data_IF_232711143109
#
_entry.id   IF_232711143109
#
_cell.length_a   1.000
_cell.length_b   1.000
_cell.length_c   1.000
_cell.angle_alpha   90.00
_cell.angle_beta   90.00
_cell.angle_gamma   90.00
#
_symmetry.space_group_name_H-M   'P 1'
#
loop_
_entity.id
_entity.type
_entity.pdbx_description
1 polymer ?
#
# COMPACT_ATOMS: atom_id res chain seq x y z
N UNK A 1 17.97 2.57 -17.57
CA UNK A 1 17.78 2.67 -16.28
C UNK A 1 18.16 2.01 -15.05
N UNK A 2 19.36 0.45 -15.30
CA UNK A 2 19.97 0.22 -14.22
C UNK A 2 21.21 0.76 -13.66
N UNK A 3 22.07 1.73 -15.12
CA UNK A 3 23.24 2.23 -14.82
C UNK A 3 22.87 3.50 -13.98
N UNK A 4 21.14 4.04 -14.44
CA UNK A 4 21.23 5.14 -13.60
C UNK A 4 21.05 5.32 -11.93
N UNK A 5 20.59 3.34 -11.60
CA UNK A 5 19.86 3.36 -10.26
C UNK A 5 21.55 3.07 -9.57
N UNK A 6 22.39 2.39 -10.31
CA UNK A 6 23.62 2.26 -9.63
C UNK A 6 24.14 3.44 -9.89
N UNK A 7 24.15 4.50 -10.74
CA UNK A 7 24.90 5.95 -10.60
C UNK A 7 24.37 6.85 -8.95
N UNK A 8 22.84 6.78 -9.20
CA UNK A 8 22.50 7.27 -7.66
C UNK A 8 22.95 6.20 -6.62
N UNK A 9 23.65 4.95 -6.41
CA UNK A 9 23.61 4.09 -5.38
C UNK A 9 24.81 4.93 -4.85
N UNK A 10 26.11 5.25 -5.67
CA UNK A 10 27.38 5.44 -5.45
C UNK A 10 27.19 7.17 -4.95
N UNK A 11 26.17 7.69 -5.65
CA UNK A 11 26.26 9.12 -5.48
C UNK A 11 25.68 9.61 -3.57
N UNK A 12 25.01 8.27 -3.36
CA UNK A 12 24.34 8.33 -2.01
C UNK A 12 25.23 7.71 -1.15
N UNK A 13 25.79 6.73 -1.10
CA UNK A 13 26.27 5.87 -0.52
C UNK A 13 27.57 5.30 -0.80
N UNK A 14 28.36 6.16 -1.55
CA UNK A 14 29.74 6.17 -2.06
C UNK A 14 30.26 4.85 -2.80
N UNK A 15 29.00 3.50 -2.78
CA UNK A 15 29.27 1.88 -3.28
C UNK A 15 27.87 1.98 -3.22
N UNK A 16 27.63 0.80 -4.32
CA UNK A 16 26.58 0.08 -4.63
C UNK A 16 26.33 -0.95 -3.83
N UNK A 17 26.85 -1.63 -3.10
CA UNK A 17 27.18 -2.91 -1.85
C UNK A 17 26.31 -1.48 -0.65
N UNK A 18 27.38 -0.94 -0.49
CA UNK A 18 26.68 -0.31 1.07
C UNK A 18 25.02 0.53 0.50
N UNK A 19 25.07 1.10 -0.23
CA UNK A 19 23.42 1.10 -0.92
C UNK A 19 22.80 0.04 -0.68
N UNK A 20 22.88 -1.11 -1.56
CA UNK A 20 21.94 -2.29 -1.32
C UNK A 20 21.65 -2.37 0.59
N UNK A 21 23.09 -2.47 0.74
CA UNK A 21 22.65 -2.63 2.34
C UNK A 21 21.66 -1.79 3.27
N UNK A 22 21.74 -0.27 3.13
CA UNK A 22 20.60 0.46 3.08
C UNK A 22 19.61 0.21 2.31
N UNK A 23 19.28 -0.27 1.22
CA UNK A 23 18.04 -1.12 0.80
C UNK A 23 17.05 -1.66 1.53
N UNK A 24 18.20 -2.96 1.62
CA UNK A 24 17.91 -4.21 2.53
C UNK A 24 17.13 -3.32 4.31
N UNK A 25 17.65 -2.35 4.63
CA UNK A 25 17.74 -1.91 6.02
C UNK A 25 16.38 -1.25 6.23
N UNK A 26 16.04 -0.26 4.80
CA UNK A 26 14.77 0.43 4.63
C UNK A 26 13.60 -0.57 4.16
N UNK A 27 13.58 -1.77 3.41
CA UNK A 27 13.10 -2.54 3.58
C UNK A 27 12.31 -3.30 4.87
N UNK A 28 13.32 -3.55 5.64
CA UNK A 28 13.17 -3.99 6.74
C UNK A 28 12.42 -3.13 7.86
N UNK A 29 12.38 -2.25 7.65
CA UNK A 29 11.44 -0.78 8.04
C UNK A 29 10.21 -0.87 8.19
N UNK A 30 10.07 -0.82 6.48
CA UNK A 30 8.86 -1.26 6.00
C UNK A 30 7.86 -2.45 6.50
N UNK A 31 8.51 -3.34 7.37
CA UNK A 31 7.81 -4.46 7.43
C UNK A 31 8.17 -5.56 6.50
N UNK A 32 9.14 -5.39 5.44
CA UNK A 32 9.51 -6.70 4.52
C UNK A 32 10.93 -7.31 5.21
N UNK A 33 10.77 -8.79 5.76
CA UNK A 33 11.70 -9.01 6.44
C UNK A 33 11.69 -10.32 6.03
N UNK A 34 11.47 -10.78 4.95
CA UNK A 34 12.25 -12.33 3.70
C UNK A 34 12.37 -11.03 2.86
N UNK A 35 13.76 -9.81 2.72
CA UNK A 35 14.11 -8.99 1.25
C UNK A 35 15.20 -9.26 1.82
N UNK A 36 16.26 -9.46 0.96
CA UNK A 36 17.34 -8.77 0.54
C UNK A 36 18.15 -8.37 -0.79
N UNK A 37 18.27 -7.07 -0.68
CA UNK A 37 19.10 -6.41 -1.21
C UNK A 37 20.82 -6.47 -2.10
N UNK A 38 21.00 -7.01 -2.89
CA UNK A 38 22.40 -7.30 -3.25
C UNK A 38 23.26 -6.11 -4.46
N UNK A 39 22.40 -5.20 -4.95
CA UNK A 39 22.74 -4.21 -5.69
C UNK A 39 21.57 -3.35 -5.86
N UNK A 40 21.21 -2.17 -6.40
CA UNK A 40 20.21 -1.25 -6.74
C UNK A 40 19.25 -1.23 -8.22
N UNK A 41 20.25 -2.26 -9.28
CA UNK A 41 19.31 -2.28 -10.41
C UNK A 41 18.18 -3.77 -10.37
N UNK A 42 18.53 -4.44 -9.42
CA UNK A 42 17.63 -5.73 -9.34
C UNK A 42 17.80 -6.42 -10.36
N UNK A 43 19.51 -6.15 -10.82
CA UNK A 43 19.87 -7.45 -11.96
C UNK A 43 19.75 -8.53 -11.00
N UNK A 44 19.98 -9.98 -11.36
CA UNK A 44 20.56 -10.94 -10.80
C UNK A 44 21.42 -11.44 -9.98
N UNK A 45 21.48 -11.75 -8.72
CA UNK A 45 22.38 -12.30 -7.76
C UNK A 45 21.50 -13.58 -6.89
N UNK A 46 22.42 -14.50 -6.39
CA UNK A 46 22.50 -15.49 -5.56
C UNK A 46 21.36 -14.91 -4.48
N UNK A 47 21.95 -14.09 -3.89
CA UNK A 47 21.47 -13.42 -2.39
C UNK A 47 20.33 -12.44 -2.75
N UNK A 48 20.36 -11.91 -3.89
CA UNK A 48 18.94 -11.07 -4.08
C UNK A 48 17.86 -11.31 -4.20
N UNK A 49 16.64 -11.21 -3.19
CA UNK A 49 15.40 -12.05 -2.97
C UNK A 49 14.38 -11.22 -2.21
N UNK A 50 13.14 -11.44 -2.80
CA UNK A 50 12.31 -11.31 -1.50
C UNK A 50 10.66 -11.77 -2.14
N UNK A 51 9.63 -11.11 -1.43
CA UNK A 51 8.66 -11.69 -1.43
C UNK A 51 7.56 -11.05 -2.53
N UNK A 52 6.17 -12.21 -2.41
CA UNK A 52 5.12 -10.31 -3.03
C UNK A 52 4.80 -9.86 -1.80
N UNK A 53 5.00 -10.44 -0.56
CA UNK A 53 4.11 -9.58 0.65
C UNK A 53 5.24 -8.32 0.88
N UNK A 54 6.54 -8.74 0.59
CA UNK A 54 7.27 -7.63 0.92
C UNK A 54 7.59 -6.41 0.22
N UNK A 55 7.58 -6.69 -1.35
CA UNK A 55 6.73 -5.87 -2.38
C UNK A 55 5.92 -5.06 -1.79
N UNK A 56 4.96 -5.51 -1.51
CA UNK A 56 3.70 -4.92 -1.04
C UNK A 56 4.13 -4.06 0.02
N UNK A 57 5.11 -4.28 1.06
CA UNK A 57 5.25 -3.67 2.20
C UNK A 57 5.93 -2.15 1.27
N UNK A 58 6.96 -2.73 0.94
CA UNK A 58 7.82 -1.80 0.57
C UNK A 58 6.96 -0.40 -0.55
N UNK A 59 6.23 -1.14 -1.82
CA UNK A 59 5.84 0.00 -2.31
C UNK A 59 4.45 0.93 -1.18
N UNK A 60 4.01 -0.14 -0.55
CA UNK A 60 3.38 0.89 0.54
C UNK A 60 3.72 2.11 0.93
N UNK A 61 4.67 1.56 1.75
CA UNK A 61 5.90 2.72 2.32
C UNK A 61 6.28 3.66 1.41
N UNK A 62 6.98 3.43 0.17
CA UNK A 62 7.24 4.56 -0.86
C UNK A 62 6.24 5.26 -1.31
N UNK A 63 5.11 4.40 -1.79
CA UNK A 63 3.65 5.41 -2.18
C UNK A 63 3.46 6.88 -1.07
N UNK A 64 3.86 6.72 0.19
CA UNK A 64 3.48 7.39 1.79
C UNK A 64 4.44 8.90 0.78
N UNK A 65 5.56 9.01 0.04
CA UNK A 65 6.18 9.77 -0.25
C UNK A 65 5.35 10.72 -1.54
N UNK A 66 4.94 11.71 -1.43
CA UNK A 66 4.07 12.20 -3.04
C UNK A 66 4.97 12.19 -4.20
N UNK A 67 6.52 12.55 -3.89
CA UNK A 67 7.52 12.64 -5.02
C UNK A 67 7.26 11.29 -5.68
N UNK A 68 7.97 9.93 -4.72
CA UNK A 68 8.02 8.90 -5.22
C UNK A 68 6.90 8.37 -6.32
N UNK A 69 5.27 9.19 -5.49
CA UNK A 69 4.30 8.63 -5.74
C UNK A 69 3.85 9.64 -7.41
N UNK A 70 4.62 10.76 -7.48
CA UNK A 70 4.15 11.35 -8.61
C UNK A 70 4.88 10.35 -9.66
N UNK A 71 6.34 10.39 -9.56
CA UNK A 71 7.40 9.75 -10.42
C UNK A 71 6.70 8.34 -10.81
N UNK A 72 6.11 7.78 -9.95
CA UNK A 72 5.99 6.44 -10.16
C UNK A 72 5.08 6.35 -10.84
N UNK A 73 3.48 6.95 -10.70
CA UNK A 73 2.73 6.71 -11.70
C UNK A 73 2.77 7.57 -13.06
N UNK A 74 3.64 8.51 -13.55
CA UNK A 74 4.23 9.27 -14.93
C UNK A 74 4.26 8.28 -16.07
N UNK A 75 3.31 8.64 -16.72
CA UNK A 75 2.89 8.32 -17.93
C UNK A 75 4.62 8.43 -19.11
N UNK A 76 4.64 9.22 -19.31
CA UNK A 76 5.94 9.80 -19.55
C UNK A 76 7.15 10.88 -18.85
N UNK A 77 7.63 11.39 -19.95
CA UNK A 77 8.62 12.24 -18.78
C UNK A 77 9.85 13.10 -19.93
N UNK A 78 9.79 14.42 -20.49
CA UNK A 78 10.27 14.76 -21.22
C UNK A 78 12.00 15.43 -20.87
N UNK A 79 12.98 14.88 -21.35
CA UNK A 79 14.20 15.24 -20.69
C UNK A 79 14.32 16.77 -21.95
N UNK A 80 14.87 17.38 -21.08
CA UNK A 80 15.16 18.81 -21.88
C UNK A 80 16.71 18.51 -22.67
N UNK A 81 17.12 19.38 -23.68
CA UNK A 81 18.05 19.44 -24.16
C UNK A 81 19.33 20.01 -23.42
N UNK A 82 20.31 19.51 -23.58
CA UNK A 82 21.95 19.63 -23.14
C UNK A 82 22.38 20.33 -23.82
N UNK A 83 24.07 20.50 -23.34
CA UNK A 83 25.08 20.71 -24.54
C UNK A 83 25.84 19.86 -25.45
N UNK A 84 24.92 18.22 -25.23
CA UNK A 84 25.45 16.96 -25.80
C UNK A 84 24.04 16.14 -26.25
N UNK A 85 23.26 16.63 -25.80
CA UNK A 85 21.78 16.00 -26.28
C UNK A 85 20.45 16.80 -26.88
N UNK A 86 19.79 16.54 -27.95
CA UNK A 86 18.82 17.14 -27.88
C UNK A 86 17.90 16.72 -26.73
N UNK A 87 16.34 16.93 -27.17
CA UNK A 87 15.13 16.94 -25.93
C UNK A 87 14.59 15.42 -26.31
N UNK A 88 14.78 14.61 -25.03
CA UNK A 88 14.17 13.25 -25.79
C UNK A 88 13.15 13.05 -24.46
N UNK A 89 11.84 12.44 -25.01
CA UNK A 89 10.77 11.37 -24.36
C UNK A 89 10.72 10.06 -23.51
N UNK A 90 10.97 9.85 -22.48
CA UNK A 90 11.17 8.49 -22.03
C UNK A 90 9.48 8.25 -21.65
N UNK A 91 9.13 7.17 -22.03
CA UNK A 91 8.02 6.54 -21.58
C UNK A 91 7.56 5.67 -20.55
N UNK A 92 7.12 5.21 -19.70
CA UNK A 92 7.01 4.39 -18.93
C UNK A 92 6.76 2.98 -19.53
N UNK A 93 7.09 1.73 -18.76
CA UNK A 93 7.38 -0.05 -19.74
C UNK A 93 5.96 -0.20 -18.96
N UNK A 94 5.43 0.26 -18.12
CA UNK A 94 4.28 -0.78 -17.12
C UNK A 94 2.98 -0.26 -18.13
N UNK A 95 2.60 -0.95 -18.71
CA UNK A 95 1.30 -0.96 -20.16
C UNK A 95 -0.26 -0.82 -19.26
N UNK A 96 -0.55 -0.69 -18.14
CA UNK A 96 -1.62 -0.99 -17.52
C UNK A 96 -1.86 1.09 -17.22
N UNK A 97 -0.59 1.97 -17.22
CA UNK A 97 -0.40 3.02 -16.86
C UNK A 97 -0.22 3.91 -18.22
N UNK A 98 -0.29 3.06 -19.26
CA UNK A 98 -0.11 3.81 -20.42
C UNK A 98 -1.56 3.96 -21.34
N UNK A 99 -1.66 4.57 -21.75
CA UNK A 99 -3.77 5.17 -21.86
C UNK A 99 -3.39 4.61 -23.52
N UNK A 100 -2.18 4.44 -24.26
CA UNK A 100 -2.51 3.78 -25.68
C UNK A 100 -2.09 2.33 -25.40
N UNK A 101 -2.12 1.80 -24.49
CA UNK A 101 -2.26 0.16 -24.17
C UNK A 101 -3.47 -0.47 -23.79
N UNK A 102 -3.65 -1.52 -24.75
CA UNK A 102 -4.79 -2.36 -24.37
C UNK A 102 -4.99 -3.40 -23.38
N UNK A 103 -4.14 -3.07 -22.29
CA UNK A 103 -3.82 -3.32 -20.99
C UNK A 103 -3.59 -2.07 -19.80
N UNK A 104 -4.29 -1.06 -20.70
CA UNK A 104 -4.84 0.37 -19.87
C UNK A 104 -5.71 0.35 -18.68
N UNK A 105 -5.40 0.25 -17.64
CA UNK A 105 -6.62 0.35 -16.93
C UNK A 105 -6.40 1.54 -16.02
N UNK A 106 -7.65 2.17 -15.97
CA UNK A 106 -7.96 3.81 -15.56
C UNK A 106 -7.75 4.34 -13.75
N UNK A 107 -7.73 3.04 -13.34
CA UNK A 107 -7.66 2.86 -12.02
C UNK A 107 -6.04 3.03 -11.18
N UNK A 108 -5.28 2.50 -12.37
CA UNK A 108 -3.87 2.39 -11.82
C UNK A 108 -2.77 3.54 -11.69
N UNK A 109 -2.46 3.66 -10.70
CA UNK A 109 -2.08 5.26 -9.68
C UNK A 109 -0.29 4.93 -9.97
N UNK A 110 0.21 3.75 -10.41
CA UNK A 110 1.68 3.78 -10.42
C UNK A 110 1.98 2.09 -10.59
N UNK A 111 3.16 2.00 -10.80
CA UNK A 111 3.75 0.67 -11.02
C UNK A 111 4.79 0.51 -11.12
N UNK A 112 5.92 -0.64 -11.66
CA UNK A 112 7.50 -0.90 -12.03
C UNK A 112 7.59 -2.52 -12.22
N UNK A 113 7.94 -2.52 -14.17
CA UNK A 113 8.16 -3.59 -14.29
C UNK A 113 9.56 -4.48 -14.10
N UNK A 114 9.45 -5.76 -13.81
CA UNK A 114 10.92 -6.00 -14.07
C UNK A 114 11.11 -7.65 -14.47
N UNK A 115 12.20 -7.92 -15.27
CA UNK A 115 12.55 -9.07 -15.91
C UNK A 115 14.05 -9.47 -15.73
N UNK A 116 14.63 -10.82 -15.42
CA UNK A 116 15.67 -11.65 -15.54
C UNK A 116 14.86 -12.71 -16.00
N UNK A 117 16.06 -13.61 -16.32
CA UNK A 117 15.92 -15.44 -16.58
C UNK A 117 15.56 -15.96 -15.70
N UNK A 118 16.19 -15.67 -14.33
CA UNK A 118 15.82 -16.61 -13.13
C UNK A 118 14.29 -15.96 -12.40
N UNK A 119 13.73 -14.59 -12.35
CA UNK A 119 13.40 -14.24 -11.91
C UNK A 119 11.93 -14.30 -12.49
N UNK A 120 12.00 -14.44 -14.21
CA UNK A 120 10.99 -14.31 -14.76
C UNK A 120 10.39 -12.38 -14.89
N UNK A 121 9.06 -12.40 -15.70
CA UNK A 121 8.27 -12.19 -15.18
C UNK A 121 7.73 -11.23 -14.03
N UNK A 122 8.20 -9.85 -13.54
CA UNK A 122 7.50 -9.16 -12.13
C UNK A 122 6.87 -8.07 -12.77
N UNK A 123 6.19 -7.56 -11.34
CA UNK A 123 5.40 -6.16 -11.76
C UNK A 123 4.57 -6.08 -10.20
N UNK A 124 5.12 -4.86 -9.63
CA UNK A 124 3.84 -4.28 -8.45
C UNK A 124 3.16 -3.09 -9.39
N UNK A 125 2.08 -3.52 -9.03
CA UNK A 125 1.29 -2.11 -9.11
C UNK A 125 0.58 -1.32 -8.28
N UNK A 126 0.23 -0.02 -8.43
CA UNK A 126 -1.26 0.05 -7.13
C UNK A 126 -1.79 0.39 -8.16
N UNK A 127 -3.70 0.73 -7.65
CA UNK A 127 -4.71 1.42 -8.08
C UNK A 127 -5.59 2.12 -7.27
N UNK A 128 -6.08 3.01 -7.24
CA UNK A 128 -7.16 3.44 -6.50
C UNK A 128 -8.16 3.78 -6.92
N UNK A 129 -9.33 2.95 -6.47
CA UNK A 129 -10.91 3.05 -6.90
C UNK A 129 -11.51 3.80 -5.91
N UNK A 130 -12.69 4.49 -5.60
CA UNK A 130 -13.60 4.72 -4.64
C UNK A 130 -12.92 5.12 -3.37
N UNK A 131 -11.87 5.33 -3.24
CA UNK A 131 -10.80 5.60 -2.22
C UNK A 131 -10.61 4.66 -1.38
N UNK A 132 -10.70 3.10 -2.45
CA UNK A 132 -9.80 2.19 -1.93
C UNK A 132 -8.78 2.05 -2.53
N UNK A 133 -7.27 1.65 -1.90
CA UNK A 133 -6.06 2.16 -2.81
C UNK A 133 -5.30 0.27 -2.43
N UNK A 134 -5.55 -0.29 -3.59
CA UNK A 134 -4.83 -1.69 -3.56
C UNK A 134 -3.64 -1.86 -4.22
N UNK A 135 -2.62 -3.12 -3.80
CA UNK A 135 -1.10 -2.59 -4.06
C UNK A 135 -1.48 -4.47 -4.73
N UNK A 136 -1.24 -4.74 -6.36
CA UNK A 136 -1.02 -6.13 -6.83
C UNK A 136 0.52 -6.48 -6.94
N UNK A 137 1.18 -7.62 -6.26
CA UNK A 137 2.31 -8.21 -7.19
C UNK A 137 2.54 -9.26 -7.64
N UNK A 138 2.89 -9.40 -8.72
CA UNK A 138 3.01 -10.75 -9.80
C UNK A 138 4.63 -10.69 -9.75
N UNK A 139 5.10 -11.84 -9.57
CA UNK A 139 6.16 -12.68 -9.92
C UNK A 139 5.99 -13.85 -10.33
N UNK A 140 7.04 -13.93 -10.98
CA UNK A 140 7.92 -15.16 -11.80
C UNK A 140 6.47 -15.97 -12.78
N UNK A 141 5.83 -14.43 -13.73
CA UNK A 141 4.94 -14.90 -14.47
C UNK A 141 5.50 -14.67 -15.86
N UNK A 142 4.69 -14.67 -17.31
CA UNK A 142 5.55 -14.34 -18.34
C UNK A 142 4.65 -13.25 -18.70
N UNK A 143 5.23 -13.31 -20.13
CA UNK A 143 4.89 -11.72 -21.33
C UNK A 143 2.95 -11.75 -21.29
N UNK A 144 2.52 -12.63 -21.41
CA UNK A 144 1.30 -12.88 -21.96
C UNK A 144 0.31 -12.48 -20.87
N UNK A 145 0.57 -13.08 -19.59
CA UNK A 145 -0.74 -12.97 -18.12
C UNK A 145 -0.19 -12.13 -17.49
N UNK A 146 0.84 -11.72 -17.41
CA UNK A 146 1.00 -10.34 -16.15
C UNK A 146 0.31 -9.82 -15.86
N UNK A 147 -0.07 -8.63 -16.99
CA UNK A 147 -0.91 -7.45 -17.32
C UNK A 147 -2.30 -7.99 -16.73
N UNK A 148 -3.13 -9.19 -17.67
CA UNK A 148 -4.53 -9.82 -17.50
C UNK A 148 -4.88 -9.86 -15.86
N UNK A 149 -3.44 -10.70 -15.56
CA UNK A 149 -3.68 -11.37 -14.03
C UNK A 149 -3.76 -10.07 -13.24
N UNK A 150 -2.61 -9.14 -13.28
CA UNK A 150 -2.87 -7.59 -12.97
C UNK A 150 -4.06 -7.35 -12.57
N UNK A 151 -4.71 -6.76 -13.75
CA UNK A 151 -6.21 -6.61 -13.57
C UNK A 151 -7.33 -7.65 -13.45
N UNK A 152 -7.24 -8.42 -13.63
CA UNK A 152 -8.34 -9.93 -12.83
C UNK A 152 -8.36 -9.26 -11.28
N UNK A 153 -7.14 -8.94 -10.55
CA UNK A 153 -6.99 -9.27 -9.22
C UNK A 153 -7.13 -7.79 -8.94
N UNK A 154 -7.13 -6.96 -9.15
CA UNK A 154 -7.47 -5.28 -9.06
C UNK A 154 -9.39 -5.24 -9.12
N UNK A 155 -9.71 -6.40 -10.02
CA UNK A 155 -11.26 -5.92 -9.98
C UNK A 155 -11.97 -7.33 -9.39
N UNK A 156 -11.02 -8.26 -8.60
CA UNK A 156 -11.70 -8.90 -7.85
C UNK A 156 -11.49 -8.39 -6.35
N UNK A 157 -10.22 -7.63 -6.28
CA UNK A 157 -10.11 -6.74 -4.62
C UNK A 157 -11.27 -5.66 -4.61
N UNK A 158 -11.56 -4.83 -5.97
CA UNK A 158 -12.61 -3.85 -6.15
C UNK A 158 -14.09 -3.88 -5.98
N UNK A 159 -14.04 -5.07 -6.03
CA UNK A 159 -15.66 -6.15 -6.07
C UNK A 159 -15.70 -6.65 -5.18
N UNK A 160 -15.29 -7.22 -4.32
CA UNK A 160 -15.35 -8.05 -2.97
C UNK A 160 -14.87 -7.50 -2.11
N UNK A 161 -14.38 -6.23 -1.98
CA UNK A 161 -14.15 -5.25 -0.71
C UNK A 161 -13.81 -3.88 -0.88
N UNK A 162 -14.82 -3.73 0.54
CA UNK A 162 -15.49 -2.10 0.09
C UNK A 162 -14.03 -1.14 1.63
N UNK A 163 -14.11 0.02 1.71
CA UNK A 163 -13.17 0.75 2.52
C UNK A 163 -14.46 1.31 3.63
N UNK A 164 -14.87 1.24 4.39
CA UNK A 164 -15.30 1.51 5.51
C UNK A 164 -14.77 2.17 6.41
N UNK A 165 -15.55 3.67 6.69
CA UNK A 165 -15.15 4.60 7.51
C UNK A 165 -15.95 4.40 8.96
N UNK A 166 -14.89 4.02 9.91
CA UNK A 166 -15.62 3.47 11.48
C UNK A 166 -16.32 4.54 12.10
N UNK A 167 -15.92 6.01 11.77
CA UNK A 167 -16.62 7.23 12.34
C UNK A 167 -18.25 7.19 11.75
N UNK A 168 -18.21 7.21 10.46
CA UNK A 168 -19.54 7.35 9.76
C UNK A 168 -20.57 5.99 10.06
N UNK A 169 -19.79 4.35 10.00
CA UNK A 169 -20.66 3.58 9.95
C UNK A 169 -21.02 2.58 11.20
N UNK A 170 -20.12 3.47 12.05
CA UNK A 170 -20.10 2.48 13.60
C UNK A 170 -21.57 3.48 14.05
N UNK A 171 -22.60 2.88 14.29
CA UNK A 171 -23.87 2.99 14.68
C UNK A 171 -24.11 2.11 16.11
N UNK A 172 -23.46 1.58 16.54
CA UNK A 172 -24.13 1.07 17.95
C UNK A 172 -23.65 1.69 19.26
N UNK A 173 -22.94 2.49 19.18
CA UNK A 173 -21.82 3.84 20.21
C UNK A 173 -22.31 4.86 19.85
N UNK A 174 -23.25 5.30 19.06
CA UNK A 174 -23.41 7.11 18.89
C UNK A 174 -24.54 7.26 19.67
N UNK A 175 -24.97 9.11 19.97
CA UNK A 175 -25.67 9.77 20.26
C UNK A 175 -27.47 9.39 19.82
N UNK A 176 -27.87 8.14 19.75
CA UNK A 176 -29.20 8.19 19.56
C UNK A 176 -29.39 6.05 19.74
N UNK A 177 -28.66 5.18 19.78
CA UNK A 177 -29.36 4.16 19.75
C UNK A 177 -28.26 2.98 19.98
N UNK A 178 -27.47 3.23 21.67
CA UNK A 178 -26.67 2.60 22.04
C UNK A 178 -25.70 3.23 23.02
N UNK A 179 -26.11 3.26 24.06
CA UNK A 179 -25.15 4.52 25.05
C UNK A 179 -24.25 3.08 25.64
N UNK A 180 -22.59 3.35 25.32
CA UNK A 180 -22.03 2.89 26.27
C UNK A 180 -22.19 2.94 27.45
N UNK A 181 -22.41 2.23 28.85
CA UNK A 181 -22.85 2.59 29.96
C UNK A 181 -21.71 2.46 30.58
N UNK A 182 -21.36 4.30 30.54
CA UNK A 182 -20.18 4.68 31.53
C UNK A 182 -20.96 5.08 33.01
N UNK A 183 -20.39 4.24 33.77
CA UNK A 183 -20.79 4.50 35.06
C UNK A 183 -19.71 5.61 35.26
N UNK A 184 -20.22 7.15 35.35
CA UNK A 184 -19.57 8.29 36.10
C UNK A 184 -19.55 8.20 37.34
N UNK A 185 -18.78 7.34 37.73
CA UNK A 185 -18.14 7.22 39.34
C UNK A 185 -18.83 8.53 40.56
N UNK A 186 -18.54 9.55 39.93
CA UNK A 186 -18.79 11.10 40.20
C UNK A 186 -20.25 11.90 40.75
N UNK A 187 -20.87 11.16 39.28
CA UNK A 187 -21.98 11.78 38.94
C UNK A 187 -23.42 10.70 39.49
N UNK A 188 -23.15 9.54 39.12
CA UNK A 188 -24.22 8.10 39.05
C UNK A 188 -24.94 8.42 37.66
N UNK A 189 -24.84 8.77 36.63
CA UNK A 189 -25.60 8.97 35.87
C UNK A 189 -24.99 8.11 34.48
N UNK A 190 -26.00 7.47 33.82
CA UNK A 190 -25.35 6.71 32.53
C UNK A 190 -25.58 7.29 31.24
N UNK A 191 -25.45 8.26 31.33
CA UNK A 191 -25.48 9.44 29.99
C UNK A 191 -23.72 10.03 30.01
N UNK A 192 -23.48 9.78 29.03
CA UNK A 192 -21.82 9.75 28.46
C UNK A 192 -22.75 10.60 26.74
N UNK A 193 -22.18 11.55 26.38
CA UNK A 193 -22.47 11.77 24.78
C UNK A 193 -20.88 11.59 23.97
N UNK A 194 -20.64 10.05 23.76
CA UNK A 194 -19.33 9.80 23.21
C UNK A 194 -19.69 9.68 21.57
N UNK A 195 -18.73 10.15 20.87
CA UNK A 195 -18.32 10.01 19.66
C UNK A 195 -16.88 8.71 19.36
N UNK A 196 -17.36 7.84 17.99
CA UNK A 196 -16.64 7.10 17.57
C UNK A 196 -15.62 7.91 17.37
N UNK A 197 -14.20 7.93 17.27
CA UNK A 197 -13.38 8.35 16.02
C UNK A 197 -12.49 7.21 15.62
N UNK A 198 -12.26 7.03 14.62
CA UNK A 198 -11.02 6.11 13.96
C UNK A 198 -10.53 6.68 12.63
N UNK A 199 -9.99 5.04 12.43
CA UNK A 199 -9.54 5.61 10.35
C UNK A 199 -10.76 4.94 9.91
N UNK A 200 -10.31 4.12 8.83
CA UNK A 200 -11.35 3.24 8.20
C UNK A 200 -10.32 1.98 8.17
N UNK A 201 -11.85 0.69 8.07
CA UNK A 201 -10.88 -0.72 7.96
C UNK A 201 -11.61 -1.25 6.13
N UNK A 202 -10.82 -2.34 5.86
CA UNK A 202 -11.40 -2.94 4.74
C UNK A 202 -12.28 -4.10 5.55
N UNK A 203 -13.34 -4.36 4.22
CA UNK A 203 -14.70 -5.38 5.04
C UNK A 203 -14.94 -5.81 3.45
N UNK A 204 -14.88 -7.41 3.70
CA UNK A 204 -15.78 -7.60 2.28
C UNK A 204 -17.13 -6.93 2.18
N UNK A 205 -17.46 -6.38 0.56
CA UNK A 205 -18.52 -5.58 -0.01
C UNK A 205 -20.00 -6.16 0.85
N UNK A 206 -19.90 -7.58 1.08
CA UNK A 206 -21.22 -8.13 1.63
C UNK A 206 -21.49 -8.02 2.95
N UNK A 207 -20.26 -7.64 3.94
CA UNK A 207 -20.88 -7.78 5.06
C UNK A 207 -20.94 -5.78 5.49
N UNK A 208 -21.41 -5.82 6.90
CA UNK A 208 -22.15 -4.46 7.54
C UNK A 208 -20.92 -4.60 8.97
N UNK A 209 -20.32 -3.17 9.18
CA UNK A 209 -19.86 -3.80 10.12
C UNK A 209 -20.11 -3.57 11.24
N UNK A 210 -21.48 -3.24 11.29
CA UNK A 210 -22.82 -3.81 12.38
C UNK A 210 -22.74 -4.93 12.66
N UNK A 211 -22.47 -6.04 12.08
CA UNK A 211 -22.36 -7.76 11.89
C UNK A 211 -21.26 -8.05 11.99
N UNK A 212 -19.94 -6.92 12.26
CA UNK A 212 -18.06 -7.40 12.79
C UNK A 212 -18.23 -7.41 14.12
N UNK A 213 -18.16 -8.88 14.61
CA UNK A 213 -17.33 -8.86 16.64
C UNK A 213 -16.88 -7.85 16.75
N UNK A 214 -16.53 -7.05 17.87
CA UNK A 214 -16.28 -6.01 19.19
C UNK A 214 -15.56 -6.28 19.95
N UNK A 215 -14.59 -6.12 20.48
CA UNK A 215 -14.00 -5.78 22.21
C UNK A 215 -13.97 -4.70 22.08
N UNK A 216 -14.26 -4.26 23.43
CA UNK A 216 -14.45 -2.61 23.81
C UNK A 216 -14.15 -2.76 25.03
N UNK A 217 -12.83 -2.29 25.26
CA UNK A 217 -12.11 -2.27 26.61
C UNK A 217 -11.96 -0.89 26.96
N UNK A 218 -12.43 -0.48 28.24
CA UNK A 218 -12.15 1.14 28.81
C UNK A 218 -10.65 1.32 29.44
N UNK A 219 -10.27 2.68 29.16
CA UNK A 219 -9.07 3.00 29.54
C UNK A 219 -9.09 2.90 30.73
N UNK A 220 -8.39 2.95 32.16
CA UNK A 220 -8.47 3.07 33.43
C UNK A 220 -8.12 4.86 33.77
N UNK A 221 -7.39 5.46 32.74
CA UNK A 221 -7.15 6.84 32.67
C UNK A 221 -7.45 7.00 31.75
N UNK A 222 -8.47 7.73 31.17
CA UNK A 222 -9.02 8.73 29.92
C UNK A 222 -7.15 9.66 29.79
N UNK A 223 -7.33 9.53 28.62
CA UNK A 223 -6.12 10.32 27.44
C UNK A 223 -6.55 10.66 26.17
N UNK A 224 -6.04 12.04 26.20
CA UNK A 224 -6.90 12.68 24.91
C UNK A 224 -8.10 12.50 24.26
N UNK A 225 -8.65 12.72 25.79
CA UNK A 225 -10.45 12.90 25.83
C UNK A 225 -10.91 10.91 25.12
N UNK A 226 -9.43 10.01 25.03
CA UNK A 226 -10.29 8.92 24.75
C UNK A 226 -10.39 7.74 25.83
N UNK A 227 -11.69 7.29 26.13
CA UNK A 227 -12.17 6.80 27.45
C UNK A 227 -12.26 5.20 27.02
N UNK A 228 -12.10 4.67 25.77
CA UNK A 228 -12.32 3.24 25.80
C UNK A 228 -11.48 3.16 24.03
N UNK A 229 -11.29 1.84 23.82
CA UNK A 229 -10.72 1.68 22.50
C UNK A 229 -11.92 0.37 22.38
N UNK A 230 -12.27 0.59 20.88
CA UNK A 230 -13.15 -0.87 20.17
C UNK A 230 -12.07 -1.24 19.08
N UNK A 231 -12.16 -2.81 19.26
CA UNK A 231 -11.45 -3.72 18.46
C UNK A 231 -12.32 -4.64 17.84
N UNK A 232 -12.22 -4.47 16.29
CA UNK A 232 -13.08 -4.90 15.37
C UNK A 232 -12.39 -6.58 14.89
N UNK A 233 -12.60 -7.78 14.66
CA UNK A 233 -11.81 -8.87 14.51
C UNK A 233 -13.14 -9.62 13.58
N UNK A 234 -12.59 -10.41 12.57
CA UNK A 234 -13.53 -10.55 11.18
C UNK A 234 -12.85 -11.96 11.02
N UNK A 235 -13.79 -13.10 10.89
CA UNK A 235 -13.29 -14.30 10.37
C UNK A 235 -11.70 -14.72 11.19
N UNK A 236 -11.17 -14.09 12.68
CA UNK A 236 -10.29 -14.63 12.97
C UNK A 236 -8.80 -13.84 13.12
N UNK A 237 -9.57 -12.40 11.81
CA UNK A 237 -8.25 -11.17 11.02
C UNK A 237 -8.89 -10.07 12.36
N UNK A 238 -7.61 -9.74 12.91
CA UNK A 238 -7.68 -8.01 13.53
C UNK A 238 -7.65 -7.23 12.50
N UNK A 239 -8.67 -6.19 12.25
CA UNK A 239 -9.30 -5.30 11.72
C UNK A 239 -8.81 -4.05 12.40
N UNK A 240 -8.51 -3.78 13.03
CA UNK A 240 -8.41 -2.53 13.85
C UNK A 240 -8.67 -1.61 15.43
#
# INVERSE_FOLDING_TARGET
ANEVATGLAFQVSGSESEFAKLMTERAAQAGALDTHFANASGLHQEDHYTTAYDMAMIARTAMANPEFATIWGSENYTLAATNKSESFRIWHRHALLLSTSQYYYPYAIGGKTGYTDEAGRTLVTAAEKDGLRLICVIMKSDDEHIFSDTISLFDYGFNNFTKVNIKDAETRFGSGSGSIPVIDKLYGQDSGIFSVSGDSILLPSNVSLSEIPYTLEFLDEPQNNMVATITYEYEGNYLG
#
